data_IF_765187440642
#
_entry.id   IF_765187440642
#
_cell.length_a   1.000
_cell.length_b   1.000
_cell.length_c   1.000
_cell.angle_alpha   90.00
_cell.angle_beta   90.00
_cell.angle_gamma   90.00
#
_symmetry.space_group_name_H-M   'P 1'
#
loop_
_entity.id
_entity.type
_entity.pdbx_description
1 polymer ?
#
# COMPACT_ATOMS: atom_id res chain seq x y z
N UNK A 1 -1.32 8.74 -17.02
CA UNK A 1 -1.79 9.31 -15.39
C UNK A 1 -1.48 7.41 -14.94
N UNK A 2 -0.16 7.68 -13.53
CA UNK A 2 -0.18 6.56 -13.09
C UNK A 2 -1.39 6.48 -11.78
N UNK A 3 -1.82 5.57 -11.41
CA UNK A 3 -2.95 5.46 -10.65
C UNK A 3 -2.77 4.62 -9.15
N UNK A 4 -3.46 4.33 -8.65
CA UNK A 4 -3.32 3.78 -7.03
C UNK A 4 -4.60 2.20 -7.31
N UNK A 5 -3.33 1.12 -6.60
CA UNK A 5 -4.27 -0.10 -6.33
C UNK A 5 -4.45 -0.26 -5.07
N UNK A 6 -5.11 -0.95 -3.93
CA UNK A 6 -5.40 -1.45 -2.94
C UNK A 6 -5.41 -2.96 -3.00
N UNK A 7 -4.58 -3.67 -2.88
CA UNK A 7 -4.84 -5.36 -2.91
C UNK A 7 -5.05 -5.69 -1.70
N UNK A 8 -5.81 -6.33 -1.47
CA UNK A 8 -6.39 -7.39 0.44
C UNK A 8 -6.72 -8.56 -0.21
N UNK A 9 -6.00 -8.92 0.91
CA UNK A 9 -6.31 -10.68 1.26
C UNK A 9 -7.17 -10.87 1.80
N UNK A 10 -8.86 -11.06 1.35
CA UNK A 10 -9.56 -11.21 2.75
C UNK A 10 -10.75 -11.87 2.32
N UNK A 11 -12.10 -12.23 3.13
CA UNK A 11 -12.85 -12.90 2.74
C UNK A 11 -14.13 -11.75 2.26
N UNK A 12 -15.35 -11.95 1.22
CA UNK A 12 -16.20 -11.09 1.25
C UNK A 12 -16.51 -9.89 2.33
N UNK A 13 -16.29 -8.56 2.75
CA UNK A 13 -16.72 -7.89 3.75
C UNK A 13 -18.53 -7.79 3.78
N UNK A 14 -18.99 -7.16 5.05
CA UNK A 14 -20.20 -7.16 5.18
C UNK A 14 -20.43 -5.48 4.09
N UNK A 15 -21.87 -6.15 3.44
CA UNK A 15 -22.58 -4.76 2.54
C UNK A 15 -22.39 -3.51 3.27
N UNK A 16 -22.52 -3.36 4.44
CA UNK A 16 -21.68 -1.78 5.03
C UNK A 16 -20.52 -1.29 4.58
N UNK A 17 -19.99 -2.26 5.07
CA UNK A 17 -18.15 -1.55 4.96
C UNK A 17 -17.83 -1.93 3.04
N UNK A 18 -18.11 -2.26 2.20
CA UNK A 18 -18.04 -2.53 1.17
C UNK A 18 -19.12 -1.05 0.60
N UNK A 19 -19.75 -0.90 1.11
CA UNK A 19 -20.41 0.42 0.51
C UNK A 19 -19.59 1.41 0.79
N UNK A 20 -19.00 1.87 2.43
CA UNK A 20 -18.21 3.16 2.31
C UNK A 20 -16.71 3.14 1.79
N UNK A 21 -15.93 1.60 1.32
CA UNK A 21 -15.05 2.01 0.86
C UNK A 21 -15.22 2.07 -0.07
N UNK A 22 -16.61 1.67 -1.43
CA UNK A 22 -16.78 2.53 -2.62
C UNK A 22 -16.84 3.53 -2.88
N UNK A 23 -18.00 4.05 -1.84
CA UNK A 23 -17.74 5.76 -1.73
C UNK A 23 -16.25 6.51 -1.65
N UNK A 24 -15.46 5.90 -0.51
CA UNK A 24 -13.71 6.50 -0.60
C UNK A 24 -13.05 6.34 -2.29
N UNK A 25 -13.00 5.08 -2.63
CA UNK A 25 -12.65 4.95 -3.73
C UNK A 25 -13.36 5.83 -5.34
N UNK A 26 -14.87 5.84 -5.21
CA UNK A 26 -15.10 7.03 -5.86
C UNK A 26 -14.51 8.40 -5.98
N UNK A 27 -14.99 8.99 -4.51
CA UNK A 27 -14.39 9.88 -4.62
C UNK A 27 -12.91 10.28 -4.68
N UNK A 28 -11.89 8.99 -4.49
CA UNK A 28 -10.73 8.98 -4.91
C UNK A 28 -10.38 9.20 -6.58
N UNK A 29 -11.51 8.13 -6.94
CA UNK A 29 -11.64 7.91 -8.30
C UNK A 29 -11.40 9.37 -9.11
N UNK A 30 -11.92 10.64 -8.50
CA UNK A 30 -12.12 12.27 -9.76
C UNK A 30 -10.52 12.80 -9.57
N UNK A 31 -9.79 12.01 -8.47
CA UNK A 31 -8.45 12.84 -8.88
C UNK A 31 -7.31 11.58 -9.60
N UNK A 32 -7.72 10.63 -9.86
CA UNK A 32 -6.85 9.90 -10.41
C UNK A 32 -6.88 8.52 -10.60
N UNK A 33 -6.96 7.47 -11.92
CA UNK A 33 -7.33 6.08 -11.97
C UNK A 33 -6.96 5.12 -10.38
N UNK A 34 -7.87 4.56 -9.72
CA UNK A 34 -7.88 3.71 -8.86
C UNK A 34 -8.81 2.47 -8.93
N UNK A 35 -8.20 1.23 -8.19
CA UNK A 35 -8.70 0.31 -8.09
C UNK A 35 -8.82 -0.18 -7.04
N UNK A 36 -9.96 -1.19 -6.49
CA UNK A 36 -10.07 -2.40 -5.08
C UNK A 36 -9.95 -3.65 -5.26
N UNK A 37 -8.59 -4.51 -4.94
CA UNK A 37 -9.08 -5.88 -5.79
C UNK A 37 -8.54 -6.93 -4.66
N UNK A 38 -9.73 -7.33 -4.83
CA UNK A 38 -9.61 -8.44 -3.29
C UNK A 38 -9.06 -10.10 -3.82
N UNK A 39 -8.24 -10.42 -3.33
CA UNK A 39 -7.59 -11.69 -3.51
C UNK A 39 -8.49 -12.84 -2.08
N UNK A 40 -8.37 -13.94 -2.23
CA UNK A 40 -8.94 -15.00 -1.76
C UNK A 40 -7.94 -15.58 -0.41
N UNK A 41 -7.94 -15.34 0.60
CA UNK A 41 -7.44 -16.02 1.44
C UNK A 41 -6.82 -17.23 0.95
N UNK A 42 -5.46 -18.14 1.18
CA UNK A 42 -5.52 -19.19 1.01
C UNK A 42 -5.48 -19.95 2.04
N UNK A 43 -6.30 -21.22 1.77
CA UNK A 43 -7.08 -22.32 2.73
C UNK A 43 -5.81 -23.08 3.11
N UNK A 44 -5.09 -23.24 4.61
CA UNK A 44 -4.52 -23.96 5.54
C UNK A 44 -5.18 -24.99 6.02
N UNK A 45 -4.76 -26.21 6.09
CA UNK A 45 -5.06 -27.21 7.24
C UNK A 45 -3.89 -27.44 8.14
N UNK A 46 -4.25 -26.95 9.59
CA UNK A 46 -3.67 -27.32 10.42
C UNK A 46 -2.05 -26.63 11.11
N UNK A 47 -2.15 -25.58 11.05
CA UNK A 47 -0.54 -24.81 11.54
C UNK A 47 0.38 -24.45 10.51
N UNK A 48 0.05 -24.60 8.85
CA UNK A 48 1.60 -24.53 7.61
C UNK A 48 1.02 -22.75 7.91
N UNK A 49 0.95 -22.03 9.06
CA UNK A 49 1.06 -20.12 8.24
C UNK A 49 1.88 -19.96 7.46
N UNK A 50 3.20 -20.28 7.47
CA UNK A 50 4.34 -20.06 6.37
C UNK A 50 3.85 -20.55 5.00
N UNK A 51 3.22 -21.70 4.30
CA UNK A 51 2.74 -22.02 3.32
C UNK A 51 1.42 -21.25 3.34
N UNK A 52 0.56 -20.86 3.72
CA UNK A 52 -0.58 -19.94 3.49
C UNK A 52 0.14 -18.58 2.99
N UNK A 53 0.71 -17.78 3.74
CA UNK A 53 1.58 -16.61 3.30
C UNK A 53 2.13 -16.93 2.01
N UNK A 54 2.39 -17.79 1.96
CA UNK A 54 3.54 -17.80 0.57
C UNK A 54 2.70 -18.13 -0.30
N UNK A 55 1.52 -18.60 -0.33
CA UNK A 55 0.38 -18.30 -1.26
C UNK A 55 -0.13 -17.42 -1.19
N UNK A 56 -0.64 -17.00 -0.73
CA UNK A 56 -0.86 -15.19 -0.36
C UNK A 56 -0.66 -14.13 -1.56
N UNK A 57 1.17 -14.69 -0.75
CA UNK A 57 1.89 -13.90 -1.61
C UNK A 57 2.43 -13.84 -2.95
N UNK A 58 2.24 -14.91 -3.55
CA UNK A 58 2.16 -15.36 -5.10
C UNK A 58 1.00 -14.69 -5.78
N UNK A 59 -0.10 -14.81 -5.32
CA UNK A 59 -1.72 -14.05 -5.77
C UNK A 59 -1.02 -12.28 -5.59
N UNK A 60 -0.41 -11.67 -4.60
CA UNK A 60 -0.14 -10.46 -4.81
C UNK A 60 0.25 -9.76 -5.50
N UNK A 61 2.12 -10.63 -5.76
CA UNK A 61 3.13 -10.59 -6.90
C UNK A 61 2.64 -10.63 -8.27
N UNK A 62 1.31 -11.53 -8.39
CA UNK A 62 0.64 -11.68 -9.94
C UNK A 62 -0.22 -10.57 -10.33
N UNK A 63 -0.41 -9.38 -9.24
CA UNK A 63 -0.99 -8.34 -9.30
C UNK A 63 -0.38 -7.56 -9.26
N UNK A 64 0.62 -7.34 -8.85
CA UNK A 64 2.44 -6.01 -8.87
C UNK A 64 2.59 -6.20 -10.71
N UNK A 65 3.07 -4.79 -10.78
CA UNK A 65 3.58 -4.67 -11.74
C UNK A 65 5.40 -4.06 -11.48
N UNK A 66 5.93 -4.54 -12.68
CA UNK A 66 7.31 -4.20 -12.40
C UNK A 66 8.01 -2.95 -11.80
N UNK A 67 6.90 -1.88 -12.21
CA UNK A 67 7.65 -0.81 -12.12
C UNK A 67 6.64 0.23 -10.86
N UNK A 68 6.18 -0.75 -9.99
CA UNK A 68 4.85 -0.58 -8.67
C UNK A 68 6.06 -0.01 -7.78
N UNK A 69 5.30 1.06 -7.32
CA UNK A 69 5.69 1.79 -5.72
C UNK A 69 5.05 0.91 -4.85
N UNK A 70 5.09 -0.03 -4.40
CA UNK A 70 4.48 -0.74 -3.21
C UNK A 70 4.45 -0.26 -1.85
N UNK A 71 3.58 -0.30 -1.40
CA UNK A 71 3.60 0.02 -0.10
C UNK A 71 2.67 -1.46 1.18
N UNK A 72 3.46 -1.85 1.77
CA UNK A 72 2.89 -2.66 2.45
C UNK A 72 2.11 -2.20 3.93
N UNK A 73 1.17 -2.79 4.17
CA UNK A 73 0.70 -2.26 5.82
C UNK A 73 0.58 -3.58 6.73
N UNK A 74 1.15 -3.05 7.28
CA UNK A 74 2.36 -3.45 8.61
C UNK A 74 1.88 -3.25 9.85
N UNK A 75 1.77 -3.32 11.03
CA UNK A 75 1.52 -2.64 12.17
C UNK A 75 2.82 -2.33 12.80
N UNK A 76 3.84 -3.31 12.57
CA UNK A 76 5.45 -2.72 12.72
C UNK A 76 6.04 -2.01 11.85
N UNK A 77 5.16 -0.91 11.06
CA UNK A 77 5.80 0.04 9.84
C UNK A 77 5.94 0.91 10.33
N UNK A 78 6.38 2.34 9.85
CA UNK A 78 6.31 3.67 9.85
C UNK A 78 5.09 4.72 9.91
N UNK A 79 4.37 5.24 11.02
CA UNK A 79 3.39 5.85 11.31
C UNK A 79 3.61 7.15 10.29
N UNK A 80 2.75 7.56 9.66
CA UNK A 80 2.56 8.81 9.01
C UNK A 80 1.26 9.97 9.27
N UNK A 81 1.55 11.33 9.52
CA UNK A 81 0.29 12.43 9.33
C UNK A 81 -0.19 12.17 7.93
N UNK A 82 -1.60 12.53 7.77
CA UNK A 82 -2.28 12.61 7.02
C UNK A 82 -1.78 13.28 5.41
N UNK A 83 -0.83 14.42 6.09
CA UNK A 83 0.04 15.72 5.02
C UNK A 83 1.15 14.63 4.63
N UNK A 84 1.95 13.83 5.87
CA UNK A 84 2.89 12.80 5.27
C UNK A 84 2.40 12.09 4.38
N UNK A 85 1.48 11.31 4.78
CA UNK A 85 1.40 10.57 3.24
C UNK A 85 0.75 11.03 2.01
N UNK A 86 0.26 12.57 2.22
CA UNK A 86 -0.76 12.58 0.90
C UNK A 86 0.38 13.38 0.14
N UNK A 87 2.08 14.29 1.27
CA UNK A 87 3.18 14.10 -0.07
C UNK A 87 3.77 13.11 -0.51
N UNK A 88 4.15 11.98 0.51
CA UNK A 88 4.71 10.91 -0.23
C UNK A 88 3.87 10.11 -1.38
N UNK A 89 2.77 10.08 -1.30
CA UNK A 89 1.87 9.89 -2.61
C UNK A 89 1.60 10.63 -3.78
N UNK A 90 1.72 11.98 -3.48
CA UNK A 90 2.16 12.82 -4.24
C UNK A 90 3.58 12.78 -5.61
N UNK A 91 4.67 12.32 -4.37
CA UNK A 91 5.91 12.59 -5.09
C UNK A 91 6.07 10.82 -6.02
N UNK A 92 5.34 9.86 -5.32
CA UNK A 92 5.24 8.25 -6.36
C UNK A 92 4.53 8.52 -7.33
N UNK A 93 3.25 8.88 -7.25
CA UNK A 93 2.40 9.16 -8.39
C UNK A 93 2.25 9.56 -9.52
N UNK A 94 3.70 10.62 -9.25
CA UNK A 94 4.00 10.86 -10.61
C UNK A 94 5.23 9.97 -11.40
N UNK A 95 5.74 9.13 -10.96
CA UNK A 95 6.47 8.41 -11.75
C UNK A 95 5.95 6.92 -11.72
N UNK A 96 5.33 6.72 -10.75
CA UNK A 96 4.58 5.28 -11.01
C UNK A 96 3.35 4.89 -10.45
N UNK A 97 2.61 3.92 -11.02
CA UNK A 97 1.13 3.20 -10.10
C UNK A 97 1.63 2.75 -8.38
N UNK A 98 1.17 3.16 -7.94
CA UNK A 98 1.42 2.90 -6.20
C UNK A 98 0.42 1.86 -5.87
N UNK A 99 1.17 0.41 -5.93
CA UNK A 99 0.31 -0.34 -5.00
C UNK A 99 0.65 -0.67 -3.70
N UNK A 100 -0.91 -0.72 -2.78
CA UNK A 100 -1.05 -1.09 -1.55
C UNK A 100 -1.44 -1.99 -1.24
N UNK A 101 -1.21 -2.96 -0.19
CA UNK A 101 -1.15 -4.33 -0.05
C UNK A 101 -1.69 -4.60 1.09
N UNK A 102 -2.49 -5.23 1.82
CA UNK A 102 -3.07 -5.62 3.01
C UNK A 102 -3.41 -7.13 2.94
N UNK A 103 -2.57 -7.43 3.97
CA UNK A 103 -2.64 -9.22 4.32
C UNK A 103 -3.86 -9.77 4.70
N UNK A 104 -3.91 -11.49 4.91
CA UNK A 104 -4.91 -11.50 5.49
C UNK A 104 -5.33 -11.61 7.25
N UNK A 105 -5.97 -12.10 7.76
CA UNK A 105 -5.89 -12.18 9.58
C UNK A 105 -4.39 -12.85 9.74
N UNK A 106 -3.76 -13.42 9.35
CA UNK A 106 -2.05 -14.03 9.69
C UNK A 106 -0.93 -12.89 9.31
N UNK A 107 -1.25 -11.73 8.61
CA UNK A 107 -0.57 -10.63 8.16
C UNK A 107 -0.26 -10.86 6.47
N UNK A 108 1.25 -10.03 6.56
CA UNK A 108 1.72 -10.39 5.27
C UNK A 108 2.90 -11.34 5.01
N UNK A 109 3.42 -11.82 4.30
CA UNK A 109 4.46 -12.76 3.68
C UNK A 109 6.00 -11.90 4.34
N UNK A 110 7.03 -12.17 5.04
CA UNK A 110 7.69 -11.65 5.19
C UNK A 110 8.46 -11.28 4.07
N UNK A 111 8.89 -11.54 3.08
CA UNK A 111 8.88 -11.30 1.53
C UNK A 111 8.46 -9.64 1.04
N UNK A 112 6.85 -9.68 0.71
CA UNK A 112 6.56 -8.95 0.62
C UNK A 112 6.54 -7.48 1.25
N UNK A 113 6.68 -7.52 2.62
CA UNK A 113 7.06 -6.68 3.95
C UNK A 113 8.21 -6.09 3.15
N UNK A 114 9.30 -7.16 3.22
CA UNK A 114 11.05 -6.33 2.87
C UNK A 114 11.24 -5.87 1.98
N UNK A 115 10.50 -6.00 0.61
CA UNK A 115 10.73 -5.78 -1.17
C UNK A 115 9.69 -4.12 -0.76
N UNK A 116 8.63 -3.95 0.10
CA UNK A 116 7.99 -2.88 0.13
C UNK A 116 8.90 -1.70 -0.12
N UNK A 117 8.26 -0.97 -0.82
CA UNK A 117 9.25 0.15 -1.02
C UNK A 117 8.70 1.50 0.65
N UNK A 118 7.93 1.17 0.99
CA UNK A 118 7.05 1.49 2.22
C UNK A 118 6.28 0.56 3.07
N UNK A 119 6.79 0.39 4.65
CA UNK A 119 6.04 -0.42 5.30
C UNK A 119 5.23 0.50 6.21
N UNK A 120 4.16 0.81 6.11
CA UNK A 120 3.10 1.78 6.26
C UNK A 120 2.10 1.32 7.86
N UNK A 121 2.23 1.82 8.16
CA UNK A 121 1.97 1.58 9.85
C UNK A 121 0.08 2.80 10.05
N UNK A 122 -1.17 2.05 9.78
CA UNK A 122 -2.36 2.96 10.03
C UNK A 122 -2.81 3.65 11.62
N UNK A 123 -2.07 3.10 12.65
CA UNK A 123 -2.09 2.83 13.82
C UNK A 123 -1.15 2.05 14.81
N UNK A 124 -0.60 2.33 15.88
CA UNK A 124 -0.18 1.33 17.07
C UNK A 124 -1.45 0.28 17.44
N UNK A 125 -2.90 1.04 17.25
CA UNK A 125 -3.60 -0.58 17.69
C UNK A 125 -3.93 -1.35 16.26
N UNK A 126 -3.54 -3.08 16.68
CA UNK A 126 -3.65 -3.66 15.93
C UNK A 126 -5.23 -3.23 15.13
N UNK A 127 -5.20 -3.11 13.69
CA UNK A 127 -7.00 -3.16 13.38
C UNK A 127 -6.84 -4.59 12.58
N UNK A 128 -8.52 -5.17 12.10
CA UNK A 128 -8.51 -6.31 11.46
C UNK A 128 -8.91 -5.33 10.42
N UNK A 129 -7.96 -6.39 9.30
CA UNK A 129 -7.85 -6.22 7.57
C UNK A 129 -8.92 -5.73 6.84
N UNK A 130 -10.59 -5.36 7.16
CA UNK A 130 -11.05 -4.82 6.88
C UNK A 130 -11.73 -3.30 7.18
N UNK A 131 -11.01 -3.00 8.73
CA UNK A 131 -11.32 -1.42 9.30
C UNK A 131 -9.78 -1.06 8.63
N UNK A 132 -8.82 -1.76 8.62
CA UNK A 132 -7.48 -1.46 7.98
C UNK A 132 -7.59 -0.89 6.31
N UNK A 133 -8.61 -1.45 5.73
CA UNK A 133 -8.82 -1.31 4.29
C UNK A 133 -9.83 -0.10 4.33
N UNK A 134 -10.95 0.10 5.14
CA UNK A 134 -11.89 1.01 5.03
C UNK A 134 -10.66 2.28 5.45
N UNK A 135 -10.02 2.39 6.62
CA UNK A 135 -9.27 3.81 7.10
C UNK A 135 -8.51 3.78 5.99
N UNK A 136 -7.69 2.81 4.94
CA UNK A 136 -6.71 3.27 3.86
C UNK A 136 -7.38 4.36 3.04
N UNK A 137 -8.24 3.58 2.38
CA UNK A 137 -9.58 4.47 1.53
C UNK A 137 -9.78 5.89 2.00
N UNK A 138 -10.01 5.82 3.09
CA UNK A 138 -10.24 7.18 3.87
C UNK A 138 -9.41 8.10 3.79
N UNK A 139 -7.86 7.84 4.15
CA UNK A 139 -6.77 8.79 4.23
C UNK A 139 -6.52 8.94 2.62
N UNK A 140 -6.13 8.04 1.97
CA UNK A 140 -6.38 8.45 0.60
C UNK A 140 -6.55 9.00 -0.35
N UNK A 141 -8.27 9.16 0.19
CA UNK A 141 -9.13 10.09 -0.45
C UNK A 141 -8.67 11.49 0.49
N UNK A 142 -8.60 11.44 1.89
CA UNK A 142 -7.80 13.11 2.46
C UNK A 142 -6.76 13.25 1.92
N UNK A 143 -5.45 12.61 1.26
CA UNK A 143 -4.45 12.72 0.89
C UNK A 143 -4.81 13.41 -0.59
N UNK A 144 -5.74 12.67 -1.21
CA UNK A 144 -5.91 13.49 -2.49
C UNK A 144 -6.69 15.05 -2.48
N UNK A 145 -7.60 15.11 -1.50
CA UNK A 145 -7.84 16.09 -1.23
C UNK A 145 -6.90 17.18 -1.31
N UNK A 146 -6.14 16.97 -0.46
CA UNK A 146 -4.62 17.51 0.29
C UNK A 146 -3.78 17.81 -0.52
N UNK A 147 -3.62 17.36 -1.78
CA UNK A 147 -2.99 17.77 -2.78
C UNK A 147 -3.32 18.54 -4.18
N UNK A 148 -5.23 18.20 -3.60
CA UNK A 148 -5.33 19.00 -4.54
C UNK A 148 -6.01 20.81 -3.60
N UNK A 149 -5.52 21.16 -3.00
CA UNK A 149 -5.58 22.23 -2.13
C UNK A 149 -7.35 22.21 -1.40
N UNK A 150 -7.89 20.99 -0.92
CA UNK A 150 -9.28 20.98 -1.19
C UNK A 150 -8.85 21.71 0.69
N UNK A 151 -10.53 21.61 0.90
CA UNK A 151 -11.00 22.03 2.68
C UNK A 151 -11.27 20.67 3.37
N UNK A 152 -11.14 19.10 2.74
CA UNK A 152 -11.81 17.87 3.45
C UNK A 152 -10.77 18.13 4.81
N UNK A 153 -8.97 18.16 4.50
CA UNK A 153 -8.38 18.49 5.85
C UNK A 153 -8.29 20.08 6.18
N UNK A 154 -8.97 20.21 7.12
CA UNK A 154 -8.53 21.33 7.87
C UNK A 154 -7.67 21.39 9.05
N UNK A 155 -5.87 21.00 8.96
CA UNK A 155 -5.43 20.88 9.27
C UNK A 155 -5.02 22.21 10.75
N UNK A 156 -5.74 21.64 12.28
CA UNK A 156 -4.83 22.43 13.01
C UNK A 156 -3.90 22.48 13.09
N UNK A 157 -3.33 23.87 12.76
CA UNK A 157 -2.42 24.47 12.57
C UNK A 157 -1.06 23.68 13.15
N UNK A 158 0.28 23.46 12.26
CA UNK A 158 1.32 22.41 12.65
C UNK A 158 2.69 22.61 11.24
N UNK A 159 3.34 23.44 11.20
CA UNK A 159 4.33 23.55 10.51
C UNK A 159 5.11 22.25 10.79
N UNK A 160 4.97 22.10 9.69
CA UNK A 160 6.12 20.41 9.32
C UNK A 160 7.55 20.62 8.80
N UNK A 161 8.23 20.20 8.81
CA UNK A 161 9.28 20.07 7.86
C UNK A 161 9.41 19.56 6.69
N UNK A 162 9.80 19.91 5.61
CA UNK A 162 9.87 19.32 4.38
C UNK A 162 10.69 17.67 4.56
N UNK A 163 9.71 17.22 4.26
CA UNK A 163 9.94 15.54 3.79
C UNK A 163 11.26 15.66 2.75
N UNK A 164 12.10 15.21 3.22
CA UNK A 164 12.93 14.69 1.50
C UNK A 164 12.65 13.31 1.71
N UNK A 165 12.15 12.99 0.07
CA UNK A 165 11.72 12.18 -0.32
C UNK A 165 13.56 11.62 -0.84
N UNK A 166 13.77 10.60 -0.11
CA UNK A 166 15.47 9.72 -0.63
C UNK A 166 15.21 9.06 -2.21
N UNK A 167 16.03 9.42 -3.00
CA UNK A 167 16.39 8.98 -4.15
C UNK A 167 16.04 7.32 -4.13
N UNK A 168 15.28 6.43 -4.93
CA UNK A 168 15.18 4.88 -5.06
C UNK A 168 16.67 4.67 -6.08
N UNK A 169 17.37 4.20 -4.83
CA UNK A 169 18.93 3.49 -5.13
C UNK A 169 18.47 2.43 -6.50
N UNK A 170 19.40 2.96 -7.73
CA UNK A 170 18.89 2.53 -8.56
C UNK A 170 20.00 1.21 -8.41
N UNK A 171 19.51 0.02 -8.09
CA UNK A 171 20.36 -1.13 -7.69
C UNK A 171 21.10 -1.85 -9.58
N UNK A 172 21.91 -1.15 -9.52
CA UNK A 172 23.20 -1.45 -10.42
C UNK A 172 22.95 -2.87 -10.76
N UNK A 173 23.02 -2.90 -12.29
CA UNK A 173 23.01 -4.58 -13.04
C UNK A 173 24.09 -4.74 -12.54
N UNK A 174 24.53 -5.83 -11.88
CA UNK A 174 25.66 -6.21 -11.81
C UNK A 174 26.19 -6.78 -12.76
N UNK A 175 27.37 -6.44 -13.48
CA UNK A 175 27.93 -6.74 -14.94
C UNK A 175 28.90 -8.23 -13.94
N UNK A 176 28.28 -9.18 -14.69
CA UNK A 176 28.81 -10.69 -14.46
C UNK A 176 30.14 -10.81 -15.75
N UNK A 177 31.58 -10.34 -14.72
CA UNK A 177 32.59 -10.22 -15.37
C UNK A 177 33.09 -12.04 -15.63
N UNK A 178 32.95 -11.79 -16.97
CA UNK A 178 33.54 -13.32 -18.12
C UNK A 178 35.26 -13.19 -17.29
N UNK A 179 35.54 -13.92 -16.83
CA UNK A 179 36.67 -14.66 -16.39
C UNK A 179 37.40 -15.40 -17.95
N UNK A 180 38.35 -14.36 -18.46
CA UNK A 180 39.23 -14.74 -19.28
C UNK A 180 40.72 -15.52 -19.15
N UNK A 181 40.72 -16.95 -19.29
CA UNK A 181 41.97 -17.67 -19.01
C UNK A 181 43.42 -17.05 -19.18
N UNK A 182 44.34 -17.28 -18.58
CA UNK A 182 45.95 -17.72 -19.11
C UNK A 182 45.98 -18.51 -17.51
#
# INVERSE_FOLDING_TARGET
MNGLVVLWVGKRAPEATESLVEEYRQRVGRFMPCSDVRLRPAEGRGGDRSRVLAQEAEQIVDRLQPADVVVALDERGTEHSSEELARWLGACRQRARVAFVIGSDLGLDPGIVTRAHLKLSLSRLTLPHLLARLLLWEQLYRACDLLAGGAYHRAAGGGGEAFQVQPVIKQGRGRVGRGGEV
#
